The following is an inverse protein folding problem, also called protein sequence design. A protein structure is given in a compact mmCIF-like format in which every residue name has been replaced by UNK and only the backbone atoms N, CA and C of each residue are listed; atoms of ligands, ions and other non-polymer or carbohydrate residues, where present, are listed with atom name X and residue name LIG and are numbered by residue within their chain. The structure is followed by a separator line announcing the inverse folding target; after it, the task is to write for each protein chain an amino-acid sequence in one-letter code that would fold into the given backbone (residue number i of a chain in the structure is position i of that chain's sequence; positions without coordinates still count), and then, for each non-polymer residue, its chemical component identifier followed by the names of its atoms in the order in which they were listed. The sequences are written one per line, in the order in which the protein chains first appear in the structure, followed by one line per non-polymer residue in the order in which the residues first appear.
data_IF_378338680442
#
_entry.id   IF_378338680442
#
_cell.length_a   1.000
_cell.length_b   1.000
_cell.length_c   1.000
_cell.angle_alpha   90.00
_cell.angle_beta   90.00
_cell.angle_gamma   90.00
#
_symmetry.space_group_name_H-M   'P 1'
#
loop_
_entity.id
_entity.type
_entity.pdbx_description
1 polymer ?
#
# COMPACT_ATOMS: atom_id res chain seq x y z
N UNK A 1 -5.97 -18.94 3.68
CA UNK A 1 -5.29 -17.60 4.43
C UNK A 1 -4.43 -18.32 5.16
N UNK A 2 -3.14 -18.12 5.33
CA UNK A 2 -2.49 -18.73 6.40
C UNK A 2 -2.63 -19.06 7.64
N UNK A 3 -2.95 -19.76 8.57
CA UNK A 3 -3.52 -20.26 9.60
C UNK A 3 -2.48 -20.67 10.71
N UNK A 4 -1.99 -19.03 11.81
CA UNK A 4 -0.80 -19.43 12.29
C UNK A 4 -1.53 -19.01 13.99
N UNK A 5 -0.92 -19.62 14.54
CA UNK A 5 -1.07 -19.88 16.26
C UNK A 5 0.34 -18.77 17.08
N UNK A 6 0.12 -18.36 17.76
CA UNK A 6 0.86 -17.59 18.97
C UNK A 6 2.11 -18.90 19.16
N UNK A 7 2.44 -19.59 19.63
CA UNK A 7 2.85 -20.46 19.48
C UNK A 7 4.41 -20.79 18.99
N UNK A 8 3.61 -20.49 17.43
CA UNK A 8 4.17 -20.83 16.11
C UNK A 8 4.97 -19.24 16.16
N UNK A 9 5.22 -18.07 16.69
CA UNK A 9 5.83 -17.32 16.63
C UNK A 9 7.01 -17.11 17.72
N UNK A 10 8.59 -16.80 16.98
CA UNK A 10 9.37 -16.11 17.60
C UNK A 10 9.79 -14.89 17.64
N UNK A 11 9.40 -14.15 18.62
CA UNK A 11 9.60 -12.48 18.41
C UNK A 11 11.04 -12.10 18.80
N UNK A 12 11.43 -10.87 18.68
CA UNK A 12 12.62 -10.43 19.08
C UNK A 12 13.99 -11.33 19.16
N UNK A 13 14.03 -12.02 18.25
CA UNK A 13 15.00 -12.70 17.65
C UNK A 13 16.53 -12.19 17.31
N UNK A 14 17.64 -12.78 17.61
CA UNK A 14 18.57 -12.38 16.90
C UNK A 14 19.52 -13.52 16.49
N UNK A 15 20.32 -13.03 15.43
CA UNK A 15 21.06 -14.38 14.27
C UNK A 15 22.59 -13.72 14.20
N UNK A 16 23.51 -14.09 14.12
CA UNK A 16 24.89 -13.83 13.00
C UNK A 16 24.41 -14.00 11.84
N UNK A 17 24.16 -14.88 11.36
CA UNK A 17 24.26 -15.72 9.60
C UNK A 17 22.16 -15.70 9.62
N UNK A 18 22.12 -15.54 8.14
CA UNK A 18 21.10 -16.66 7.68
C UNK A 18 21.32 -18.04 7.37
N UNK A 19 22.24 -18.71 7.97
CA UNK A 19 22.19 -20.02 8.42
C UNK A 19 22.21 -19.89 10.03
N UNK A 20 21.97 -19.02 10.77
CA UNK A 20 21.66 -19.48 12.13
C UNK A 20 20.12 -19.49 12.00
N UNK A 21 20.00 -18.30 11.50
CA UNK A 21 18.35 -18.40 11.50
C UNK A 21 17.75 -19.60 10.98
N UNK A 22 18.16 -19.89 9.85
CA UNK A 22 17.65 -21.17 9.29
C UNK A 22 17.75 -22.26 10.64
N UNK A 23 18.77 -22.35 10.70
CA UNK A 23 19.27 -23.56 12.26
C UNK A 23 17.94 -23.71 13.53
N UNK A 24 17.87 -22.18 13.95
CA UNK A 24 16.67 -21.63 14.87
C UNK A 24 15.35 -22.27 14.05
N UNK A 25 15.21 -22.36 13.06
CA UNK A 25 13.56 -22.18 12.30
C UNK A 25 13.50 -24.10 12.33
N UNK A 26 14.53 -24.47 11.47
CA UNK A 26 14.40 -25.76 11.55
C UNK A 26 14.47 -26.69 12.94
N UNK A 27 15.39 -26.22 14.40
CA UNK A 27 14.90 -26.80 14.90
C UNK A 27 13.75 -26.23 16.18
N UNK A 28 12.75 -25.18 15.93
CA UNK A 28 11.73 -24.94 15.96
C UNK A 28 10.70 -25.88 15.26
N UNK A 29 10.91 -25.81 13.76
CA UNK A 29 10.10 -27.29 13.19
C UNK A 29 10.02 -28.51 14.55
N UNK A 30 11.54 -28.46 14.15
CA UNK A 30 11.58 -30.46 14.91
C UNK A 30 10.87 -30.41 16.37
N UNK A 31 10.95 -29.71 17.59
CA UNK A 31 10.46 -29.06 18.80
C UNK A 31 8.63 -29.34 18.68
N UNK A 32 8.35 -28.59 17.53
CA UNK A 32 6.54 -28.76 16.89
C UNK A 32 6.50 -30.08 16.42
N UNK A 33 7.14 -31.07 16.29
CA UNK A 33 6.83 -32.85 16.07
C UNK A 33 6.58 -32.31 14.22
N UNK A 34 6.96 -31.34 13.98
CA UNK A 34 6.64 -31.27 12.02
C UNK A 34 7.33 -31.70 11.54
N UNK A 35 8.86 -32.21 11.93
CA UNK A 35 9.88 -32.94 11.57
C UNK A 35 10.92 -33.14 11.74
N UNK A 36 11.61 -34.39 11.23
CA UNK A 36 12.43 -34.99 11.79
C UNK A 36 13.73 -33.84 11.89
N UNK A 37 14.67 -34.79 13.06
CA UNK A 37 16.30 -34.28 12.64
C UNK A 37 16.59 -34.07 11.67
N UNK A 38 17.70 -33.36 11.23
CA UNK A 38 18.19 -33.66 10.14
C UNK A 38 17.48 -32.32 9.01
N UNK A 39 16.14 -32.36 8.90
CA UNK A 39 15.42 -31.23 8.31
C UNK A 39 16.45 -30.04 7.67
N UNK A 40 17.49 -29.35 9.09
CA UNK A 40 18.35 -28.11 8.78
C UNK A 40 18.82 -28.45 7.54
N UNK A 41 19.74 -29.58 7.00
CA UNK A 41 20.28 -30.05 6.40
C UNK A 41 19.83 -29.84 5.08
N UNK A 42 18.33 -30.03 4.63
CA UNK A 42 17.57 -29.85 3.64
C UNK A 42 17.36 -28.30 3.56
N UNK A 43 17.49 -27.71 4.61
CA UNK A 43 17.13 -26.54 5.01
C UNK A 43 18.29 -25.26 4.23
N UNK A 44 19.03 -25.66 4.74
CA UNK A 44 20.66 -24.74 4.22
C UNK A 44 21.01 -25.24 2.78
N UNK A 45 20.25 -26.62 2.38
CA UNK A 45 20.92 -26.90 1.04
C UNK A 45 20.20 -26.19 0.13
N UNK A 46 18.91 -25.92 0.32
CA UNK A 46 18.29 -25.39 -0.41
C UNK A 46 18.53 -23.81 -0.87
N UNK A 47 18.92 -23.31 0.40
CA UNK A 47 19.44 -22.20 0.27
C UNK A 47 20.64 -21.80 -0.84
N UNK A 48 21.79 -22.62 -0.47
CA UNK A 48 22.75 -22.37 -0.93
C UNK A 48 22.27 -22.88 -2.39
N UNK A 49 21.37 -22.98 -3.19
CA UNK A 49 21.00 -23.52 -4.83
C UNK A 49 20.60 -21.85 -5.23
N UNK A 50 19.48 -21.08 -4.11
CA UNK A 50 19.22 -19.81 -4.77
C UNK A 50 18.44 -19.36 -3.05
N UNK A 51 18.85 -17.92 -2.97
CA UNK A 51 18.52 -17.68 -1.60
C UNK A 51 17.12 -17.84 -1.73
N UNK A 52 16.28 -17.70 -0.63
CA UNK A 52 14.50 -17.34 0.13
C UNK A 52 14.35 -15.95 0.30
N UNK A 53 14.92 -15.54 0.01
CA UNK A 53 14.72 -14.32 0.26
C UNK A 53 13.50 -13.30 -0.67
N UNK A 54 11.72 -13.46 -0.62
CA UNK A 54 11.29 -13.10 -1.26
C UNK A 54 10.91 -11.24 -1.44
N UNK A 55 11.32 -9.91 -0.71
CA UNK A 55 10.95 -8.82 -0.89
C UNK A 55 10.54 -8.22 0.43
N UNK A 56 10.46 -7.34 0.66
CA UNK A 56 10.02 -6.25 1.97
C UNK A 56 10.15 -6.90 3.17
N UNK A 57 11.64 -7.05 3.67
CA UNK A 57 12.00 -7.78 4.56
C UNK A 57 11.88 -9.56 4.90
N UNK A 58 11.07 -10.08 3.85
CA UNK A 58 10.67 -11.44 3.82
C UNK A 58 11.31 -12.60 3.64
N UNK A 59 11.72 -13.53 4.15
CA UNK A 59 12.40 -15.01 3.76
C UNK A 59 11.33 -15.86 4.28
N UNK A 60 12.00 -16.96 3.63
CA UNK A 60 10.92 -18.64 3.60
C UNK A 60 12.15 -19.66 3.42
N UNK A 61 12.84 -19.54 4.54
CA UNK A 61 13.56 -21.40 4.25
C UNK A 61 12.83 -22.50 4.64
N UNK A 62 12.65 -23.36 3.22
CA UNK A 62 12.19 -24.73 3.31
C UNK A 62 13.13 -25.89 2.62
N UNK A 63 13.28 -26.93 3.26
CA UNK A 63 13.36 -27.86 2.62
C UNK A 63 13.63 -28.49 1.23
N UNK A 64 14.73 -29.15 0.93
CA UNK A 64 15.04 -29.85 -0.39
C UNK A 64 13.53 -31.14 -0.60
N UNK A 65 13.34 -31.42 -1.90
CA UNK A 65 12.81 -32.92 -2.60
C UNK A 65 13.52 -33.89 -1.58
N UNK A 66 14.83 -33.78 -1.07
CA UNK A 66 15.20 -35.00 -0.71
C UNK A 66 14.90 -34.94 0.57
N UNK A 67 15.05 -34.11 1.37
CA UNK A 67 14.45 -33.97 2.99
C UNK A 67 13.04 -33.76 2.77
N UNK A 68 12.10 -34.05 2.32
CA UNK A 68 10.95 -34.41 1.91
C UNK A 68 10.23 -35.57 2.77
N UNK A 69 11.04 -36.80 3.21
CA UNK A 69 10.73 -37.74 3.90
C UNK A 69 10.96 -37.57 5.68
N UNK A 70 11.43 -36.43 5.74
CA UNK A 70 11.79 -36.49 7.26
C UNK A 70 10.48 -35.18 7.56
N UNK A 71 9.32 -34.90 6.83
CA UNK A 71 8.43 -34.06 6.87
C UNK A 71 7.32 -34.92 7.13
N UNK A 72 7.02 -34.52 8.71
CA UNK A 72 5.55 -35.24 9.37
C UNK A 72 4.37 -34.61 9.27
N UNK A 73 4.19 -33.72 9.27
CA UNK A 73 3.35 -32.61 9.22
C UNK A 73 3.54 -30.99 8.57
N UNK A 74 2.33 -31.00 7.50
CA UNK A 74 2.56 -29.51 6.76
C UNK A 74 2.51 -28.30 8.05
N UNK A 75 3.64 -27.34 7.79
CA UNK A 75 3.42 -25.97 9.19
C UNK A 75 4.74 -25.23 9.08
N UNK A 76 4.37 -24.11 9.61
CA UNK A 76 5.29 -23.40 9.48
C UNK A 76 5.58 -22.69 11.07
N UNK A 77 7.27 -22.32 11.20
CA UNK A 77 7.49 -21.36 12.11
C UNK A 77 8.01 -19.89 11.97
N UNK A 78 7.63 -18.96 12.14
CA UNK A 78 8.09 -17.57 12.05
C UNK A 78 9.28 -16.98 13.05
N UNK A 79 10.36 -16.44 12.66
CA UNK A 79 11.31 -15.94 13.57
C UNK A 79 11.24 -14.57 13.02
N UNK A 80 11.13 -13.48 13.92
CA UNK A 80 10.94 -11.95 14.27
C UNK A 80 12.71 -11.55 14.08
N UNK A 81 13.16 -10.87 13.50
CA UNK A 81 14.53 -10.24 13.94
C UNK A 81 14.79 -8.72 13.66
N UNK A 82 14.38 -7.77 14.76
CA UNK A 82 14.21 -6.38 14.71
C UNK A 82 15.61 -5.83 14.48
N UNK A 83 16.63 -6.51 13.97
CA UNK A 83 17.83 -6.04 14.22
C UNK A 83 18.26 -6.36 12.67
N UNK A 84 17.38 -7.30 11.97
CA UNK A 84 17.09 -7.78 10.20
C UNK A 84 18.86 -8.74 10.54
N UNK A 85 18.59 -9.26 9.34
CA UNK A 85 19.29 -10.62 8.84
C UNK A 85 20.15 -10.14 7.22
N UNK A 86 20.82 -10.29 6.77
CA UNK A 86 21.36 -10.07 5.82
C UNK A 86 21.29 -11.64 5.23
N UNK A 87 20.31 -11.75 4.03
CA UNK A 87 19.99 -12.69 3.27
C UNK A 87 20.33 -12.78 2.10
N UNK A 88 20.64 -12.13 1.52
CA UNK A 88 21.13 -12.11 -0.21
C UNK A 88 21.50 -10.69 -0.63
N UNK A 89 22.72 -10.55 -0.63
CA UNK A 89 23.57 -9.48 -1.29
C UNK A 89 22.83 -8.02 -1.05
N UNK A 90 23.00 -7.36 -0.15
CA UNK A 90 21.92 -7.01 0.59
C UNK A 90 20.88 -6.57 1.10
N UNK A 91 20.20 -7.65 0.87
CA UNK A 91 18.83 -7.84 0.71
C UNK A 91 18.80 -8.40 2.45
N UNK A 92 17.71 -7.31 3.77
CA UNK A 92 18.07 -7.94 5.14
C UNK A 92 16.64 -8.42 5.25
N UNK A 93 16.89 -9.61 6.09
CA UNK A 93 15.07 -10.17 6.32
C UNK A 93 15.10 -9.93 7.76
N UNK A 94 13.61 -9.02 8.12
CA UNK A 94 13.24 -8.93 9.29
C UNK A 94 12.63 -10.25 10.28
N UNK A 95 12.08 -11.26 9.02
CA UNK A 95 10.90 -12.37 9.61
C UNK A 95 11.31 -13.09 8.25
N UNK A 96 11.60 -14.40 8.78
CA UNK A 96 11.96 -15.40 8.46
C UNK A 96 10.58 -16.65 8.58
N UNK A 97 10.15 -17.33 7.66
CA UNK A 97 9.29 -18.09 7.91
C UNK A 97 9.73 -19.37 7.19
N UNK A 98 10.42 -20.20 8.56
CA UNK A 98 10.65 -21.74 8.18
C UNK A 98 9.92 -22.56 7.78
N UNK A 99 9.48 -23.18 6.59
CA UNK A 99 8.25 -24.03 6.28
C UNK A 99 8.86 -25.82 6.08
N UNK A 100 8.03 -26.56 7.00
CA UNK A 100 7.88 -27.57 6.65
C UNK A 100 6.43 -28.00 5.75
N UNK A 101 6.89 -28.97 4.64
CA UNK A 101 5.94 -28.99 3.74
C UNK A 101 6.29 -30.29 2.93
N UNK A 102 5.27 -31.36 2.37
CA UNK A 102 5.50 -32.79 1.70
C UNK A 102 5.61 -32.52 0.50
N UNK A 103 4.87 -31.66 0.09
CA UNK A 103 4.69 -31.51 -1.42
C UNK A 103 4.86 -29.73 -1.86
N UNK A 104 4.91 -29.17 -2.66
CA UNK A 104 4.25 -27.90 -3.84
C UNK A 104 3.96 -26.99 -3.06
N UNK A 105 3.64 -27.28 -1.63
CA UNK A 105 2.74 -26.26 -0.49
C UNK A 105 3.02 -25.28 -0.12
N UNK A 106 4.48 -25.12 -0.22
CA UNK A 106 5.06 -23.84 0.00
C UNK A 106 4.56 -22.99 -0.78
N UNK A 107 4.63 -23.19 -2.08
CA UNK A 107 3.97 -22.19 -3.07
C UNK A 107 2.64 -21.86 -2.61
N UNK A 108 1.44 -22.48 -1.91
CA UNK A 108 0.53 -22.33 -1.52
C UNK A 108 0.72 -21.32 0.11
N UNK A 109 1.72 -21.27 0.96
CA UNK A 109 1.93 -20.06 1.38
C UNK A 109 2.76 -19.18 1.08
N UNK A 110 3.86 -19.00 -0.49
CA UNK A 110 4.11 -18.10 -0.81
C UNK A 110 2.65 -16.80 -1.64
N UNK A 111 1.68 -17.60 -2.23
CA UNK A 111 0.33 -17.29 -2.28
C UNK A 111 -0.15 -16.66 -1.72
N UNK A 112 0.15 -16.75 -0.17
CA UNK A 112 -1.03 -16.20 0.65
C UNK A 112 0.03 -15.10 1.73
N UNK A 113 0.98 -14.73 1.17
CA UNK A 113 1.84 -13.88 1.99
C UNK A 113 2.52 -12.69 0.60
N UNK A 114 0.96 -13.09 -0.67
CA UNK A 114 1.54 -11.58 -1.73
C UNK A 114 1.45 -10.42 -1.11
N UNK A 115 0.60 -10.19 -0.52
CA UNK A 115 -0.20 -8.81 -0.19
C UNK A 115 0.60 -8.48 0.79
N UNK A 116 1.89 -9.11 1.62
CA UNK A 116 2.86 -8.48 2.41
C UNK A 116 4.36 -8.41 1.29
N UNK A 117 4.55 -9.11 0.86
CA UNK A 117 5.71 -8.89 -0.03
C UNK A 117 5.71 -7.86 -0.89
N UNK A 118 4.48 -7.06 -1.28
CA UNK A 118 4.90 -5.61 -2.20
C UNK A 118 5.00 -4.20 -1.01
N UNK A 119 4.38 -4.28 0.20
CA UNK A 119 3.80 -3.92 0.80
C UNK A 119 5.20 -3.36 2.39
N UNK A 120 5.55 -2.35 1.96
CA UNK A 120 6.94 -1.27 2.57
C UNK A 120 6.49 -1.44 4.02
N UNK A 121 5.17 -0.73 4.15
CA UNK A 121 4.65 -0.72 5.37
C UNK A 121 4.34 -1.61 6.16
N UNK A 122 4.05 -3.05 6.12
CA UNK A 122 3.88 -4.07 6.15
C UNK A 122 5.21 -4.65 7.11
N UNK A 123 6.04 -4.20 6.14
CA UNK A 123 7.71 -4.51 6.31
C UNK A 123 8.02 -4.16 7.68
N UNK A 124 7.78 -2.70 7.47
CA UNK A 124 8.31 -1.73 9.06
C UNK A 124 7.49 -2.33 10.42
N UNK A 125 5.64 -2.57 9.95
CA UNK A 125 5.68 -3.28 11.04
C UNK A 125 6.37 -4.41 11.48
N UNK A 126 6.06 -5.32 10.76
CA UNK A 126 6.89 -6.63 10.86
C UNK A 126 7.99 -6.21 12.04
N UNK A 127 8.56 -5.34 11.51
CA UNK A 127 10.23 -5.60 12.03
C UNK A 127 10.32 -4.79 13.50
N UNK A 128 8.67 -4.02 13.78
CA UNK A 128 8.69 -3.28 14.92
C UNK A 128 7.46 -3.15 16.22
N UNK A 129 7.14 -4.71 15.48
CA UNK A 129 6.22 -5.77 15.97
C UNK A 129 6.56 -6.17 17.55
N UNK A 130 6.00 -5.83 18.69
CA UNK A 130 6.30 -6.49 20.38
C UNK A 130 5.36 -7.21 20.59
N UNK A 131 4.56 -7.80 19.69
CA UNK A 131 3.38 -8.45 19.59
C UNK A 131 3.38 -9.55 18.87
N UNK A 132 2.60 -11.14 19.15
CA UNK A 132 2.78 -11.98 18.17
C UNK A 132 1.03 -11.70 17.45
N UNK A 133 0.37 -10.88 17.95
CA UNK A 133 -1.18 -10.89 17.20
C UNK A 133 -1.03 -9.86 16.08
N UNK A 134 0.26 -8.62 16.22
CA UNK A 134 0.70 -8.03 15.15
C UNK A 134 1.10 -8.78 13.87
N UNK A 135 2.10 -9.71 14.31
CA UNK A 135 2.61 -10.46 13.30
C UNK A 135 1.31 -11.59 12.63
N UNK A 136 0.82 -12.29 13.45
CA UNK A 136 -0.31 -12.86 12.91
C UNK A 136 -1.31 -11.93 11.55
N UNK A 137 -1.82 -11.05 12.48
CA UNK A 137 -2.57 -9.83 11.88
C UNK A 137 -1.95 -9.93 10.12
N UNK A 138 -0.61 -9.20 10.11
CA UNK A 138 -0.07 -9.05 8.99
C UNK A 138 0.14 -10.41 8.22
N UNK A 139 0.43 -11.29 8.47
CA UNK A 139 1.33 -12.70 7.58
C UNK A 139 -0.56 -12.87 7.18
N UNK A 140 -0.96 -12.92 7.61
CA UNK A 140 -2.34 -13.82 7.43
C UNK A 140 -3.70 -13.00 6.74
N UNK A 141 -3.51 -11.75 6.45
CA UNK A 141 -4.22 -10.83 6.20
C UNK A 141 -5.51 -10.51 6.68
N UNK A 142 -5.21 -10.72 8.04
CA UNK A 142 -6.50 -10.56 8.90
C UNK A 142 -6.60 -9.09 9.03
N UNK A 143 -5.53 -8.57 9.49
CA UNK A 143 -5.50 -6.83 9.11
C UNK A 143 -5.69 -6.71 7.29
N UNK A 144 -6.57 -7.01 6.53
CA UNK A 144 -6.67 -6.71 5.27
C UNK A 144 -7.13 -4.99 5.86
N UNK A 145 -6.21 -4.31 5.37
CA UNK A 145 -7.09 -2.43 5.33
C UNK A 145 -8.59 -2.21 5.32
N UNK A 146 -9.35 -1.83 6.20
CA UNK A 146 -10.45 -1.74 5.71
C UNK A 146 -10.50 -0.86 4.82
N UNK A 147 -11.52 -0.85 3.80
CA UNK A 147 -11.13 0.22 2.66
C UNK A 147 -11.73 1.45 3.47
N UNK A 148 -10.90 2.43 3.39
CA UNK A 148 -11.15 3.86 3.91
C UNK A 148 -12.19 4.44 3.43
N UNK A 149 -13.36 4.83 4.32
CA UNK A 149 -14.60 4.97 3.66
C UNK A 149 -14.79 6.50 3.72
N UNK A 150 -16.10 6.94 2.31
CA UNK A 150 -16.04 8.36 2.79
C UNK A 150 -17.02 9.26 2.97
N UNK A 151 -17.67 10.15 3.56
CA UNK A 151 -19.24 10.99 3.38
C UNK A 151 -18.40 11.96 3.23
N UNK A 152 -19.68 12.93 2.90
CA UNK A 152 -20.08 14.31 2.81
C UNK A 152 -21.32 14.56 3.73
N UNK A 153 -21.04 15.99 4.19
CA UNK A 153 -21.71 17.06 5.02
C UNK A 153 -21.55 17.97 4.17
N UNK A 154 -22.12 18.05 3.49
CA UNK A 154 -22.65 19.28 2.29
C UNK A 154 -23.63 20.13 2.72
N UNK A 155 -23.29 21.58 2.38
CA UNK A 155 -24.32 22.79 2.65
C UNK A 155 -25.07 22.74 4.53
N UNK A 156 -24.67 22.09 5.00
CA UNK A 156 -24.49 22.50 6.80
C UNK A 156 -24.75 23.08 7.20
N UNK A 157 -26.34 23.35 7.53
CA UNK A 157 -26.42 24.63 8.89
C UNK A 157 -26.21 24.79 9.39
N UNK A 158 -24.65 25.39 10.13
CA UNK A 158 -24.14 25.58 10.97
C UNK A 158 -23.72 27.00 11.37
N UNK A 159 -24.04 27.37 13.00
CA UNK A 159 -23.73 29.01 12.76
C UNK A 159 -22.71 28.95 13.44
N UNK A 160 -21.86 27.86 14.03
CA UNK A 160 -20.30 28.21 14.42
C UNK A 160 -19.37 26.80 14.01
N UNK A 161 -18.04 27.03 13.86
CA UNK A 161 -17.53 25.40 14.03
C UNK A 161 -17.63 24.55 14.79
N UNK A 162 -18.02 24.54 15.50
CA UNK A 162 -18.04 23.31 16.52
C UNK A 162 -19.89 22.43 16.06
N UNK A 163 -20.22 23.40 15.82
CA UNK A 163 -21.87 22.99 15.14
C UNK A 163 -21.77 22.19 13.88
N UNK A 164 -20.25 22.51 13.33
CA UNK A 164 -20.45 21.88 11.76
C UNK A 164 -19.33 20.47 11.99
N UNK A 165 -18.89 20.73 13.11
CA UNK A 165 -17.76 19.68 13.53
C UNK A 165 -18.55 18.36 14.40
N UNK A 166 -19.82 18.73 15.01
CA UNK A 166 -20.55 18.27 15.47
C UNK A 166 -21.61 17.47 14.24
N UNK A 167 -21.84 18.53 13.24
CA UNK A 167 -22.47 17.94 12.45
C UNK A 167 -21.82 16.23 11.38
N UNK A 168 -20.74 17.03 11.38
CA UNK A 168 -19.54 16.23 10.67
C UNK A 168 -19.76 14.81 11.96
N UNK A 169 -19.63 14.62 12.73
CA UNK A 169 -19.28 13.26 14.08
C UNK A 169 -20.58 12.43 14.29
N UNK A 170 -21.55 13.38 13.92
CA UNK A 170 -23.07 13.15 13.98
C UNK A 170 -23.14 12.17 12.30
N UNK A 171 -22.50 12.56 11.45
CA UNK A 171 -22.88 11.99 10.41
C UNK A 171 -21.73 10.50 10.16
N UNK A 172 -20.42 10.76 10.67
CA UNK A 172 -19.81 9.59 11.00
C UNK A 172 -20.73 8.28 11.92
N UNK A 173 -21.23 9.06 12.89
CA UNK A 173 -21.57 8.14 14.12
C UNK A 173 -23.16 7.63 13.48
N UNK A 174 -23.84 8.03 12.62
CA UNK A 174 -24.90 7.62 11.74
C UNK A 174 -24.32 6.36 10.58
N UNK A 175 -23.25 6.58 10.57
CA UNK A 175 -22.75 5.54 9.50
C UNK A 175 -22.09 3.87 10.13
N UNK A 176 -22.37 4.49 11.82
CA UNK A 176 -21.62 3.27 12.54
C UNK A 176 -20.30 3.33 12.58
N UNK A 177 -19.22 4.43 12.80
CA UNK A 177 -17.67 4.66 12.53
C UNK A 177 -17.79 4.68 14.19
N UNK A 178 -18.73 5.24 15.14
CA UNK A 178 -18.10 5.81 15.99
C UNK A 178 -19.32 5.94 17.04
N UNK A 179 -19.34 6.57 18.50
CA UNK A 179 -20.11 6.14 19.52
C UNK A 179 -20.50 7.47 20.42
N UNK A 180 -21.17 7.30 20.80
CA UNK A 180 -21.37 8.86 21.96
C UNK A 180 -20.42 9.26 22.31
N UNK A 181 -18.83 8.35 23.22
CA UNK A 181 -17.78 9.17 23.40
C UNK A 181 -17.56 9.50 22.66
N UNK A 182 -16.98 9.38 21.50
CA UNK A 182 -16.20 9.88 19.96
C UNK A 182 -17.12 11.08 20.08
N UNK A 183 -18.46 11.55 19.87
CA UNK A 183 -18.94 12.74 19.76
C UNK A 183 -18.59 13.93 21.02
N UNK A 184 -18.13 13.80 21.95
CA UNK A 184 -18.10 13.92 23.25
C UNK A 184 -16.90 14.59 23.39
N UNK A 185 -15.65 13.69 22.75
CA UNK A 185 -14.36 14.15 22.62
C UNK A 185 -14.00 15.09 21.84
N UNK A 186 -14.45 14.69 20.62
CA UNK A 186 -14.51 15.67 19.76
C UNK A 186 -14.95 17.23 20.05
N UNK A 187 -15.87 17.70 20.79
CA UNK A 187 -16.39 18.62 21.89
C UNK A 187 -15.11 19.25 22.62
N UNK A 188 -14.27 18.86 23.27
CA UNK A 188 -13.01 18.92 24.20
C UNK A 188 -11.88 19.01 22.84
N UNK A 189 -12.41 18.65 22.12
CA UNK A 189 -10.94 18.66 20.67
C UNK A 189 -10.59 20.13 19.97
N UNK A 190 -9.78 20.76 19.74
CA UNK A 190 -9.38 21.67 19.09
C UNK A 190 -9.21 21.48 17.77
N UNK A 191 -9.87 21.21 16.35
CA UNK A 191 -9.40 21.17 15.60
C UNK A 191 -8.08 21.93 14.99
N UNK A 192 -7.27 21.56 13.49
CA UNK A 192 -6.51 22.58 13.56
C UNK A 192 -6.86 23.31 12.28
N UNK A 193 -6.15 24.41 11.79
CA UNK A 193 -6.09 25.06 10.96
C UNK A 193 -5.71 24.73 9.97
N UNK A 194 -6.00 24.46 8.79
CA UNK A 194 -4.52 23.94 7.95
C UNK A 194 -4.31 25.08 6.58
N UNK A 195 -5.26 26.08 6.90
CA UNK A 195 -5.45 26.95 5.62
C UNK A 195 -6.25 27.34 4.68
N UNK A 196 -6.58 28.13 3.88
CA UNK A 196 -7.94 28.55 3.12
C UNK A 196 -9.04 27.89 3.11
N UNK A 197 -9.27 28.02 4.75
CA UNK A 197 -10.59 27.79 5.51
C UNK A 197 -10.66 26.57 5.47
N UNK A 198 -10.07 25.83 5.53
CA UNK A 198 -9.67 24.59 5.58
C UNK A 198 -9.38 23.64 6.99
N UNK A 199 -9.98 22.93 7.90
CA UNK A 199 -9.92 22.92 9.23
C UNK A 199 -10.39 21.30 9.05
N UNK A 200 -9.40 20.92 9.90
CA UNK A 200 -8.98 19.28 10.38
C UNK A 200 -9.09 18.98 12.02
N UNK A 201 -10.09 17.93 12.12
CA UNK A 201 -10.42 17.20 13.54
C UNK A 201 -10.34 15.64 13.28
N UNK A 202 -9.48 15.11 14.50
CA UNK A 202 -9.05 13.72 14.32
C UNK A 202 -10.02 13.12 15.63
N UNK A 203 -10.59 11.45 15.47
CA UNK A 203 -11.33 10.73 16.54
C UNK A 203 -11.12 9.35 16.02
N UNK A 204 -10.41 8.58 17.25
CA UNK A 204 -10.55 7.33 17.17
C UNK A 204 -11.74 6.76 16.97
N UNK A 205 -11.82 5.45 16.45
CA UNK A 205 -13.12 5.07 15.39
C UNK A 205 -12.56 3.59 15.09
N UNK A 206 -14.14 2.83 14.87
CA UNK A 206 -14.50 1.84 14.80
C UNK A 206 -13.90 1.30 13.18
N UNK A 207 -14.13 2.60 12.38
CA UNK A 207 -13.82 2.49 11.08
C UNK A 207 -13.33 3.56 10.37
N UNK A 208 -11.83 3.06 9.79
CA UNK A 208 -11.17 4.60 8.97
C UNK A 208 -11.89 4.99 8.37
N UNK A 209 -11.93 6.33 8.19
CA UNK A 209 -12.90 7.23 7.24
C UNK A 209 -12.97 8.93 7.50
N UNK A 210 -13.03 9.36 6.42
CA UNK A 210 -12.98 10.58 6.36
C UNK A 210 -14.83 11.35 6.44
N UNK A 211 -14.68 12.13 7.02
CA UNK A 211 -15.97 12.93 6.37
C UNK A 211 -15.62 14.65 6.04
N UNK A 212 -15.94 14.50 5.09
CA UNK A 212 -16.12 16.01 4.50
C UNK A 212 -17.27 16.95 5.18
N UNK A 213 -17.59 17.99 5.66
CA UNK A 213 -18.26 18.50 5.81
C UNK A 213 -18.30 20.82 5.60
N UNK A 214 -18.85 21.29 5.05
CA UNK A 214 -18.74 22.38 4.27
C UNK A 214 -20.65 22.94 4.94
N UNK A 215 -20.11 24.19 5.16
CA UNK A 215 -21.18 24.97 5.74
C UNK A 215 -22.27 25.62 4.52
N UNK A 216 -23.31 25.60 4.83
CA UNK A 216 -24.55 26.55 3.86
C UNK A 216 -24.27 27.65 3.70
N UNK A 217 -23.59 28.56 4.69
CA UNK A 217 -23.15 30.30 4.85
C UNK A 217 -21.73 30.35 5.00
N UNK A 218 -21.43 31.52 5.01
CA UNK A 218 -20.05 32.10 5.61
C UNK A 218 -20.02 31.92 6.73
N UNK A 219 -18.86 31.13 7.42
CA UNK A 219 -18.64 30.75 8.84
C UNK A 219 -17.35 30.78 8.91
N UNK A 220 -17.50 31.41 10.08
CA UNK A 220 -15.82 31.58 10.80
C UNK A 220 -15.70 30.79 12.58
N UNK A 221 -14.45 30.61 12.50
CA UNK A 221 -13.95 29.69 14.19
C UNK A 221 -12.59 30.93 14.31
N UNK A 222 -13.31 31.93 15.23
CA UNK A 222 -12.65 33.06 15.41
C UNK A 222 -12.30 34.02 14.47
N UNK A 223 -11.23 34.17 14.23
CA UNK A 223 -11.17 35.53 13.29
C UNK A 223 -10.75 34.95 11.77
N UNK A 224 -10.90 33.23 11.81
CA UNK A 224 -10.19 32.48 10.75
C UNK A 224 -11.63 31.80 9.98
N UNK A 225 -11.85 32.16 8.44
CA UNK A 225 -12.94 31.48 7.52
C UNK A 225 -12.76 30.00 8.03
N UNK A 226 -14.28 29.15 8.01
CA UNK A 226 -14.74 28.11 7.53
C UNK A 226 -15.18 27.76 6.76
N UNK A 227 -14.77 27.28 5.43
CA UNK A 227 -15.16 26.66 4.02
C UNK A 227 -15.21 25.51 4.45
N UNK A 228 -14.24 24.26 4.86
CA UNK A 228 -14.72 23.32 5.36
C UNK A 228 -13.86 22.52 6.15
N UNK A 229 -15.00 21.60 7.04
CA UNK A 229 -14.27 20.61 7.95
C UNK A 229 -14.02 19.18 7.32
N UNK A 230 -12.34 19.03 7.51
CA UNK A 230 -12.38 17.71 7.91
C UNK A 230 -12.41 16.53 9.01
N UNK A 231 -13.17 16.00 9.19
CA UNK A 231 -13.30 14.98 10.24
C UNK A 231 -12.52 13.32 9.63
N UNK A 232 -11.28 12.93 10.45
CA UNK A 232 -10.72 12.23 9.67
C UNK A 232 -11.46 11.07 11.37
N UNK A 233 -11.49 10.00 11.25
CA UNK A 233 -11.97 9.32 12.04
C UNK A 233 -10.98 7.57 11.77
N UNK A 234 -10.31 7.50 12.30
CA UNK A 234 -9.17 6.59 12.40
C UNK A 234 -9.06 5.03 13.38
N UNK A 235 -9.37 4.11 12.82
CA UNK A 235 -9.33 2.89 13.41
C UNK A 235 -7.71 1.64 13.57
N UNK A 236 -7.17 2.10 12.10
CA UNK A 236 -5.62 1.87 11.68
C UNK A 236 -4.93 2.79 10.93
N UNK A 237 -4.19 2.99 10.01
CA UNK A 237 -3.11 3.75 9.22
C UNK A 237 -3.02 3.43 8.26
N UNK A 238 -4.71 3.34 7.35
CA UNK A 238 -5.18 3.28 6.01
C UNK A 238 -5.48 4.59 5.51
N UNK A 239 -5.55 5.64 6.52
CA UNK A 239 -5.45 7.26 6.20
C UNK A 239 -4.16 7.89 5.62
N UNK A 240 -2.86 7.44 5.92
CA UNK A 240 -2.07 8.31 5.44
C UNK A 240 -2.04 8.46 4.38
N UNK A 241 -2.54 8.04 3.24
CA UNK A 241 -1.80 8.09 1.78
C UNK A 241 -3.31 9.34 1.75
N UNK A 242 -3.99 10.02 2.47
CA UNK A 242 -4.86 10.98 2.29
C UNK A 242 -4.57 12.28 2.61
N UNK A 243 -3.53 11.83 3.95
CA UNK A 243 -2.88 13.32 4.73
C UNK A 243 -1.76 13.37 4.28
N UNK A 244 -1.20 12.64 3.33
CA UNK A 244 -0.12 12.96 2.31
C UNK A 244 -0.63 13.62 1.42
N UNK A 245 -1.65 13.32 0.72
CA UNK A 245 -2.50 14.27 -0.19
C UNK A 245 -3.07 15.26 0.17
N UNK A 246 -3.53 15.73 1.42
CA UNK A 246 -3.22 16.70 2.09
C UNK A 246 -2.44 17.93 2.40
N UNK A 247 -1.28 17.00 2.59
CA UNK A 247 -0.23 18.01 2.74
C UNK A 247 0.15 18.97 1.48
N UNK A 248 0.43 17.72 0.51
CA UNK A 248 0.23 18.58 -1.08
C UNK A 248 -0.15 19.40 -1.42
N UNK A 249 -1.71 19.66 -1.31
CA UNK A 249 -2.69 20.45 -1.40
C UNK A 249 -2.47 21.52 -0.67
N UNK A 250 -2.12 21.59 0.65
CA UNK A 250 -1.41 22.49 1.27
C UNK A 250 -0.11 23.20 1.03
N UNK A 251 0.90 22.65 0.01
CA UNK A 251 2.12 23.15 -0.20
C UNK A 251 1.72 23.59 -1.85
N UNK A 252 0.90 23.28 -2.43
CA UNK A 252 0.20 23.62 -4.00
C UNK A 252 -0.50 24.97 -3.24
N UNK A 253 -1.15 25.60 -2.37
CA UNK A 253 -1.79 26.11 -2.27
C UNK A 253 -3.42 26.26 -2.53
N UNK A 254 -3.69 24.74 -2.76
CA UNK A 254 -5.09 24.04 -3.19
C UNK A 254 -6.00 23.55 -2.17
N UNK A 255 -5.66 23.71 -0.71
CA UNK A 255 -6.89 23.41 -0.07
C UNK A 255 -8.25 23.82 -0.29
N UNK A 256 -8.49 24.85 -0.85
CA UNK A 256 -9.61 25.57 -0.76
C UNK A 256 -10.45 24.90 -2.19
N UNK A 257 -9.43 23.73 -2.90
CA UNK A 257 -10.67 22.81 -3.45
C UNK A 257 -11.51 21.66 -2.60
N UNK A 258 -11.10 21.84 -1.68
CA UNK A 258 -11.59 20.91 -0.91
C UNK A 258 -12.88 21.10 0.03
N UNK A 259 -12.93 22.43 -0.42
CA UNK A 259 -14.65 23.17 -0.19
C UNK A 259 -15.81 22.70 -1.71
N UNK A 260 -15.32 22.41 -2.38
CA UNK A 260 -15.72 22.22 -3.79
C UNK A 260 -16.67 20.82 -4.10
N UNK A 261 -17.65 20.69 -4.88
CA UNK A 261 -17.93 19.55 -5.02
C UNK A 261 -17.28 18.24 -5.42
N UNK A 262 -16.08 18.17 -5.59
CA UNK A 262 -15.18 16.83 -5.87
C UNK A 262 -13.92 17.31 -5.03
N UNK A 263 -14.19 17.52 -3.48
CA UNK A 263 -13.17 17.67 -2.14
C UNK A 263 -12.95 16.44 -1.40
N UNK A 264 -13.85 15.47 -1.62
CA UNK A 264 -13.16 14.10 -1.05
C UNK A 264 -12.58 13.50 -2.37
N UNK A 265 -12.64 13.96 -3.95
CA UNK A 265 -11.92 13.40 -4.98
C UNK A 265 -10.53 13.96 -5.01
N UNK A 266 -10.57 15.14 -4.51
CA UNK A 266 -9.17 15.42 -4.68
C UNK A 266 -8.50 15.44 -3.13
N UNK A 267 -9.08 14.99 -2.34
CA UNK A 267 -8.14 14.32 -0.82
C UNK A 267 -7.89 13.05 -1.26
N UNK A 268 -8.71 12.32 -2.01
CA UNK A 268 -8.21 11.05 -2.32
C UNK A 268 -6.83 10.80 -3.37
N UNK A 269 -6.98 11.64 -4.60
CA UNK A 269 -6.07 11.64 -5.63
C UNK A 269 -5.33 12.94 -5.40
N UNK A 270 -5.21 13.86 -4.33
CA UNK A 270 -4.09 14.61 -4.04
C UNK A 270 -4.64 16.07 -4.62
N UNK A 271 -3.52 17.08 -4.73
CA UNK A 271 -4.39 17.85 -5.86
C UNK A 271 -3.85 17.62 -7.29
N UNK A 272 -4.93 18.13 -7.89
CA UNK A 272 -4.43 18.01 -9.88
C UNK A 272 -3.42 18.34 -10.08
N UNK A 273 -1.85 17.96 -9.96
CA UNK A 273 -0.99 18.44 -9.90
C UNK A 273 -0.17 17.54 -10.96
N UNK A 274 0.89 17.63 -11.57
CA UNK A 274 1.28 16.97 -12.50
C UNK A 274 1.32 17.17 -13.62
N UNK A 275 2.78 17.23 -14.69
CA UNK A 275 3.21 17.23 -15.87
C UNK A 275 2.27 16.44 -16.70
N UNK A 276 1.59 16.47 -18.19
CA UNK A 276 0.57 15.96 -18.91
C UNK A 276 1.48 16.52 -20.24
N UNK A 277 1.86 15.19 -21.17
CA UNK A 277 1.51 15.16 -22.54
C UNK A 277 1.30 13.89 -23.16
N UNK A 278 1.00 14.27 -24.20
CA UNK A 278 0.73 13.38 -25.33
C UNK A 278 1.64 12.84 -26.26
N UNK A 279 1.29 11.87 -26.19
CA UNK A 279 2.38 10.83 -27.36
C UNK A 279 1.70 10.04 -28.56
N UNK A 280 1.47 9.12 -29.87
CA UNK A 280 1.71 8.98 -31.10
C UNK A 280 2.01 7.67 -30.76
N UNK A 281 1.51 6.68 -30.35
CA UNK A 281 1.50 5.55 -30.75
C UNK A 281 2.16 5.08 -32.52
N UNK A 282 3.07 4.53 -33.03
CA UNK A 282 3.98 4.28 -33.87
C UNK A 282 4.04 2.70 -34.18
N UNK A 283 3.82 1.92 -33.28
CA UNK A 283 3.70 0.55 -33.38
C UNK A 283 2.95 0.02 -34.06
N UNK A 284 3.09 -0.71 -35.53
CA UNK A 284 2.33 -1.37 -36.30
C UNK A 284 0.71 -1.75 -35.52
N UNK A 285 1.08 -2.43 -34.07
CA UNK A 285 0.01 -3.55 -34.23
C UNK A 285 -0.22 -2.74 -32.88
N UNK A 286 -0.30 -1.69 -32.17
CA UNK A 286 -0.38 -1.10 -31.07
C UNK A 286 0.46 -1.09 -29.98
N UNK A 287 -0.21 -1.55 -28.79
CA UNK A 287 0.28 -1.57 -27.36
C UNK A 287 -0.06 -3.41 -27.21
N UNK A 288 0.27 -3.75 -27.78
CA UNK A 288 -0.09 -5.15 -27.30
C UNK A 288 0.82 -5.77 -26.08
N UNK A 289 1.22 -7.15 -26.11
CA UNK A 289 2.37 -7.46 -24.82
C UNK A 289 3.47 -7.21 -24.68
N UNK A 290 4.10 -6.98 -25.82
CA UNK A 290 5.78 -6.75 -25.70
C UNK A 290 5.81 -5.14 -25.86
N UNK A 291 5.56 -4.26 -26.79
CA UNK A 291 5.33 -2.76 -26.19
C UNK A 291 4.99 -2.57 -25.28
N UNK A 292 3.66 -3.17 -24.72
CA UNK A 292 3.18 -2.63 -23.37
C UNK A 292 4.00 -3.19 -22.16
N UNK A 293 4.80 -3.73 -22.45
CA UNK A 293 5.68 -4.58 -21.01
C UNK A 293 7.42 -3.40 -21.28
N UNK A 294 7.84 -3.12 -22.32
CA UNK A 294 8.25 -2.19 -22.47
C UNK A 294 8.06 -0.36 -22.06
N UNK A 295 6.59 -0.03 -22.93
CA UNK A 295 6.20 1.03 -21.71
C UNK A 295 6.06 1.04 -20.30
N UNK A 296 5.84 -0.07 -19.80
CA UNK A 296 5.44 -0.77 -18.13
C UNK A 296 6.71 -0.44 -17.67
N UNK A 297 7.86 -0.96 -18.08
CA UNK A 297 9.35 -0.98 -17.64
C UNK A 297 9.71 0.37 -17.46
N UNK A 298 9.67 1.29 -18.57
CA UNK A 298 10.26 2.49 -18.44
C UNK A 298 9.52 3.34 -17.52
N UNK A 299 8.57 2.99 -17.34
CA UNK A 299 7.02 3.99 -15.84
C UNK A 299 7.81 3.54 -14.67
N UNK A 300 8.16 2.24 -14.87
CA UNK A 300 8.73 1.76 -13.46
C UNK A 300 10.29 2.11 -12.82
N UNK A 301 10.78 3.05 -13.41
CA UNK A 301 12.18 3.26 -13.57
C UNK A 301 12.30 4.90 -12.38
N UNK A 302 10.66 4.85 -12.84
CA UNK A 302 10.35 6.72 -12.25
C UNK A 302 9.80 6.47 -10.37
N UNK A 303 9.72 6.75 -9.74
CA UNK A 303 9.61 6.92 -8.62
C UNK A 303 7.78 7.93 -8.47
N UNK A 304 7.46 8.69 -9.39
CA UNK A 304 6.25 9.26 -10.09
C UNK A 304 5.12 8.50 -9.99
N UNK A 305 4.06 8.84 -9.59
CA UNK A 305 2.65 8.49 -9.69
C UNK A 305 2.90 8.68 -11.67
N UNK A 306 2.20 8.06 -12.78
CA UNK A 306 2.26 8.10 -13.84
C UNK A 306 1.03 6.97 -13.97
N UNK A 307 0.19 8.10 -15.01
CA UNK A 307 -1.13 7.72 -15.28
C UNK A 307 -1.51 7.88 -16.96
N UNK A 308 -2.01 6.96 -17.70
CA UNK A 308 -1.71 7.08 -19.28
C UNK A 308 -3.92 6.88 -19.47
N UNK A 309 -3.93 7.15 -20.67
CA UNK A 309 -5.28 7.16 -21.60
C UNK A 309 -5.43 7.38 -22.45
N UNK A 310 -5.72 6.94 -23.57
CA UNK A 310 -6.02 6.16 -24.54
C UNK A 310 -6.89 7.54 -25.36
N UNK A 311 -6.70 8.31 -25.64
CA UNK A 311 -7.60 9.96 -26.49
C UNK A 311 -8.25 9.22 -27.35
N UNK A 312 -8.42 8.25 -28.42
CA UNK A 312 -8.66 8.08 -29.17
C UNK A 312 -9.76 6.52 -28.60
N UNK A 313 -9.56 6.29 -27.72
CA UNK A 313 -10.53 5.29 -26.82
C UNK A 313 -11.30 5.49 -25.75
N UNK A 314 -11.57 4.61 -24.78
CA UNK A 314 -12.80 5.36 -23.73
C UNK A 314 -12.22 6.52 -23.07
N UNK A 315 -10.89 7.27 -23.12
CA UNK A 315 -10.70 8.16 -22.50
C UNK A 315 -10.37 8.07 -20.64
N UNK A 316 -10.77 6.61 -20.54
CA UNK A 316 -10.23 6.20 -19.18
C UNK A 316 -8.50 6.10 -18.95
N UNK A 317 -8.12 6.76 -17.69
CA UNK A 317 -6.70 6.97 -17.35
C UNK A 317 -6.74 5.65 -16.05
N UNK A 318 -5.87 5.14 -16.59
CA UNK A 318 -4.98 4.01 -16.09
C UNK A 318 -3.67 3.87 -15.56
N UNK A 319 -2.95 3.15 -14.40
CA UNK A 319 -1.62 3.71 -13.82
C UNK A 319 -0.86 3.00 -15.18
N UNK A 320 0.33 3.30 -15.47
CA UNK A 320 1.49 3.07 -17.27
C UNK A 320 2.27 2.15 -16.23
N UNK A 321 2.32 1.95 -14.97
CA UNK A 321 3.04 0.89 -14.27
C UNK A 321 2.22 -0.69 -14.45
N UNK A 322 1.34 -0.97 -14.65
CA UNK A 322 0.89 -1.83 -14.61
C UNK A 322 0.54 -2.23 -15.92
N UNK A 323 0.91 -3.44 -16.66
CA UNK A 323 0.84 -4.08 -17.69
C UNK A 323 -0.70 -4.54 -18.01
N UNK A 324 -1.31 -5.02 -17.26
CA UNK A 324 -2.90 -5.68 -17.80
C UNK A 324 -3.69 -4.08 -18.07
N UNK A 325 -3.59 -3.17 -16.93
CA UNK A 325 -4.41 -1.78 -17.19
C UNK A 325 -4.29 -1.48 -18.69
N UNK A 326 -2.74 -1.08 -19.28
CA UNK A 326 -1.96 -0.93 -20.34
C UNK A 326 -2.93 -1.44 -21.56
N UNK A 327 -2.46 -2.96 -21.49
CA UNK A 327 -3.04 -3.49 -22.47
C UNK A 327 -4.33 -3.14 -22.71
N UNK A 328 -5.35 -3.30 -21.64
CA UNK A 328 -6.54 -3.05 -21.49
C UNK A 328 -7.49 -1.78 -22.38
N UNK A 329 -6.42 -0.69 -22.49
CA UNK A 329 -6.43 0.94 -23.10
C UNK A 329 -7.25 0.10 -24.72
N UNK A 330 -6.73 -0.78 -25.14
CA UNK A 330 -6.74 -1.69 -26.63
C UNK A 330 -6.29 -0.33 -27.18
N UNK A 331 -5.31 0.13 -27.42
CA UNK A 331 -4.26 1.09 -27.87
C UNK A 331 -3.77 0.58 -29.21
N UNK A 332 -4.29 1.65 -30.45
CA UNK A 332 -4.16 0.74 -31.64
C UNK A 332 -2.48 2.05 -32.14
N UNK A 333 -1.95 1.33 -33.44
CA UNK A 333 -1.12 2.54 -34.46
C UNK A 333 -1.95 3.35 -34.52
N UNK A 334 -1.37 4.94 -34.54
CA UNK A 334 -1.84 6.24 -34.93
C UNK A 334 -2.65 6.80 -33.81
N UNK A 335 -2.87 6.06 -32.56
CA UNK A 335 -3.74 6.15 -31.18
C UNK A 335 -2.85 6.84 -30.33
N UNK A 336 -3.59 8.43 -29.85
CA UNK A 336 -3.31 9.03 -28.77
C UNK A 336 -2.90 9.04 -27.60
N UNK A 337 -1.90 9.03 -26.98
CA UNK A 337 -1.93 8.57 -25.69
C UNK A 337 -1.59 9.85 -24.49
N UNK A 338 -2.19 10.10 -23.66
CA UNK A 338 -2.44 11.70 -22.73
C UNK A 338 -1.83 10.64 -21.53
N UNK A 339 -0.54 11.11 -21.23
CA UNK A 339 0.36 10.53 -19.86
C UNK A 339 0.49 12.00 -19.27
N UNK A 340 -0.41 11.89 -17.70
CA UNK A 340 -0.01 12.53 -16.43
C UNK A 340 1.01 12.12 -15.51
N UNK A 341 1.91 12.28 -15.21
CA UNK A 341 3.39 11.84 -14.04
C UNK A 341 3.18 13.52 -12.95
N UNK A 342 3.12 12.89 -11.89
CA UNK A 342 3.18 13.06 -10.37
C UNK A 342 3.89 13.36 -9.93
N UNK A 343 5.30 13.54 -9.16
CA UNK A 343 6.03 13.14 -8.69
C UNK A 343 7.45 13.99 -8.59
N UNK A 344 8.64 13.95 -8.02
CA UNK A 344 9.61 14.59 -8.06
C UNK A 344 10.63 14.89 -9.30
N UNK A 345 10.31 13.57 -10.16
CA UNK A 345 11.18 13.29 -11.90
C UNK A 345 9.95 13.07 -12.46
N UNK A 346 8.89 14.27 -12.82
CA UNK A 346 7.75 14.06 -13.40
C UNK A 346 8.01 14.23 -14.74
N UNK A 347 8.92 15.39 -15.03
CA UNK A 347 9.85 16.09 -16.00
C UNK A 347 10.53 15.16 -17.24
N UNK A 348 11.71 14.04 -16.04
CA UNK A 348 12.15 12.98 -16.66
C UNK A 348 11.23 11.71 -16.79
N UNK A 349 10.16 11.84 -16.19
CA UNK A 349 9.54 10.30 -16.68
C UNK A 349 8.45 10.52 -17.98
N UNK A 350 8.05 11.89 -17.79
CA UNK A 350 7.33 12.20 -19.31
C UNK A 350 8.54 11.89 -20.66
N UNK A 351 9.34 12.89 -20.35
CA UNK A 351 10.65 12.69 -21.42
C UNK A 351 10.70 11.22 -21.47
N UNK A 352 11.04 10.39 -20.97
CA UNK A 352 11.72 9.30 -21.04
C UNK A 352 10.45 8.39 -21.47
N UNK A 353 9.34 8.26 -21.14
CA UNK A 353 8.35 7.71 -21.80
C UNK A 353 8.35 8.52 -23.17
N UNK A 354 8.76 9.36 -23.67
CA UNK A 354 8.16 10.12 -24.98
C UNK A 354 9.46 9.44 -25.79
N UNK A 355 10.40 9.35 -25.27
CA UNK A 355 11.94 9.19 -26.20
C UNK A 355 11.62 7.47 -26.35
N UNK A 356 10.90 6.94 -25.37
CA UNK A 356 10.88 4.94 -25.45
C UNK A 356 9.38 4.47 -26.74
N UNK A 357 8.67 5.48 -26.62
CA UNK A 357 7.26 5.43 -27.39
C UNK A 357 8.20 6.35 -29.08
N UNK A 358 8.93 6.56 -29.26
CA UNK A 358 9.74 7.19 -30.44
C UNK A 358 10.63 6.47 -30.54
N UNK A 359 10.92 5.56 -29.94
CA UNK A 359 11.76 4.53 -29.98
C UNK A 359 11.26 3.18 -30.83
N UNK A 360 9.96 3.15 -30.85
CA UNK A 360 9.07 2.46 -31.05
C UNK A 360 9.07 0.94 -29.94
N UNK A 361 9.01 1.13 -28.82
CA UNK A 361 9.04 0.34 -27.44
C UNK A 361 9.72 -0.71 -27.82
N UNK A 362 10.68 -1.09 -28.10
CA UNK A 362 11.37 -1.94 -28.27
C UNK A 362 11.08 -3.15 -29.73
N UNK A 363 10.43 -2.61 -31.00
CA UNK A 363 9.81 -3.21 -31.72
C UNK A 363 10.59 -1.96 -33.50
N UNK A 364 11.93 -1.36 -32.89
CA UNK A 364 11.71 -0.14 -33.39
C UNK A 364 11.13 0.93 -34.29
N UNK A 365 11.69 2.45 -34.35
CA UNK A 365 10.89 3.23 -35.43
C UNK A 365 11.19 2.75 -36.61
N UNK A 366 9.17 2.83 -37.29
CA UNK A 366 9.48 2.39 -38.78
C UNK A 366 9.03 3.74 -39.52
#
# INVERSE_FOLDING_TARGET
MLKLAREQILLGQTAVTKSDAIALLAGKLTEAGLVEAGYVDGMLAREAQHATYLGSGIAIPHGTTDTRHLVKSTGVMVAQFPNGIEWDEGQIAYVAIGIAAKSDEHLGILRQLTHVLGDEQAAAQLREATDTDTIINILTGATAAKEVQYLTLADFPADDRDQLLLGAAARAKSAGWGDAAMVTALLASDPAYLGEGVWLARAQAAQTGWVLATPSSELRGGDLPVSAMLLLCAADSSHLPQLDNLAKLAAAGQLATLAGNEGLAMLQAGPASGLSETFTIINPHGLHARPGAMLVKVAKEFESDIRVANLDGSGEAVSAKSLMKVIGLGVKCGHRLAFRAEGADAEAALKGIGEAIAAGLGEGAH
#
